data_IF_314966973107
#
_entry.id   IF_314966973107
#
_cell.length_a   1.000
_cell.length_b   1.000
_cell.length_c   1.000
_cell.angle_alpha   90.00
_cell.angle_beta   90.00
_cell.angle_gamma   90.00
#
_symmetry.space_group_name_H-M   'P 1'
#
loop_
_entity.id
_entity.type
_entity.pdbx_description
1 polymer ?
#
# COMPACT_ATOMS: atom_id res chain seq x y z
N UNK A 1 32.47 -9.17 5.06
CA UNK A 1 31.41 -9.87 5.00
C UNK A 1 30.33 -8.04 4.67
N UNK A 2 30.23 -8.08 3.67
CA UNK A 2 29.23 -6.97 2.97
C UNK A 2 28.11 -6.84 2.99
N UNK A 3 27.22 -6.19 3.63
CA UNK A 3 25.46 -6.05 4.52
C UNK A 3 25.24 -5.71 2.52
N UNK A 4 24.60 -6.36 1.75
CA UNK A 4 24.27 -5.97 0.56
C UNK A 4 23.00 -5.38 1.51
N UNK A 5 23.45 -4.06 1.48
CA UNK A 5 21.87 -2.67 1.42
C UNK A 5 20.81 -3.03 0.38
N UNK A 6 19.97 -3.44 0.73
CA UNK A 6 18.63 -2.97 -0.63
C UNK A 6 18.32 -1.95 -0.90
N UNK A 7 18.29 -1.56 -2.00
CA UNK A 7 18.28 0.03 -2.90
C UNK A 7 17.35 0.54 -2.07
N UNK A 8 17.35 1.76 -1.94
CA UNK A 8 16.48 2.90 -1.01
C UNK A 8 15.39 3.12 -1.81
N UNK A 9 14.49 3.53 -1.58
CA UNK A 9 13.30 3.51 -2.21
C UNK A 9 13.18 4.78 -3.40
N UNK A 10 14.45 5.53 -3.88
CA UNK A 10 14.16 6.13 -4.77
C UNK A 10 15.23 6.12 -6.15
N UNK A 11 15.98 4.75 -5.81
CA UNK A 11 17.08 3.92 -7.04
C UNK A 11 15.92 3.60 -8.03
N UNK A 12 16.16 3.88 -9.07
CA UNK A 12 15.69 2.98 -10.32
C UNK A 12 16.34 1.72 -10.45
N UNK A 13 15.70 0.60 -10.22
CA UNK A 13 15.79 -0.44 -10.71
C UNK A 13 15.92 -0.90 -11.55
N UNK A 14 17.63 -1.75 -12.17
CA UNK A 14 17.92 -2.30 -12.85
C UNK A 14 16.72 -3.11 -14.48
N UNK A 15 16.67 -2.74 -15.61
CA UNK A 15 15.69 -3.21 -16.16
C UNK A 15 15.06 -5.01 -16.04
N UNK A 16 16.33 -5.78 -15.74
CA UNK A 16 16.31 -6.77 -15.53
C UNK A 16 15.57 -7.26 -14.07
N UNK A 17 15.54 -5.88 -13.05
CA UNK A 17 14.90 -6.36 -11.77
C UNK A 17 13.38 -5.92 -12.13
N UNK A 18 13.00 -4.98 -12.72
CA UNK A 18 11.38 -5.00 -13.48
C UNK A 18 11.12 -6.12 -13.62
N UNK A 19 12.03 -6.59 -14.79
CA UNK A 19 10.87 -7.58 -15.20
C UNK A 19 11.39 -8.66 -14.50
N UNK A 20 11.85 -9.20 -13.59
CA UNK A 20 11.79 -9.96 -12.78
C UNK A 20 10.62 -9.44 -11.90
N UNK A 21 10.24 -8.48 -11.57
CA UNK A 21 9.15 -8.05 -10.43
C UNK A 21 8.11 -7.98 -11.14
N UNK A 22 7.62 -7.89 -12.45
CA UNK A 22 6.45 -8.24 -13.54
C UNK A 22 6.33 -9.25 -13.49
N UNK A 23 7.35 -10.67 -13.77
CA UNK A 23 7.03 -11.96 -14.19
C UNK A 23 6.78 -12.32 -12.29
N UNK A 24 6.91 -11.88 -10.93
CA UNK A 24 6.83 -12.30 -9.64
C UNK A 24 5.04 -11.90 -9.95
N UNK A 25 4.58 -10.78 -9.99
CA UNK A 25 3.54 -10.08 -10.44
C UNK A 25 2.39 -11.01 -11.03
N UNK A 26 2.99 -11.72 -12.43
CA UNK A 26 2.00 -12.70 -13.26
C UNK A 26 2.01 -13.31 -12.52
N UNK A 27 2.68 -14.29 -11.90
CA UNK A 27 2.49 -15.43 -10.68
C UNK A 27 1.71 -15.62 -9.76
N UNK A 28 1.95 -14.33 -9.15
CA UNK A 28 0.93 -14.05 -7.41
C UNK A 28 -0.51 -14.11 -8.54
N UNK A 29 -0.74 -12.90 -9.61
CA UNK A 29 -2.06 -12.80 -9.94
C UNK A 29 -2.55 -14.20 -10.68
N UNK A 30 -1.55 -14.91 -11.03
CA UNK A 30 -2.23 -16.33 -11.89
C UNK A 30 -2.44 -17.28 -10.64
N UNK A 31 -1.75 -17.87 -9.88
CA UNK A 31 -1.29 -18.89 -9.00
C UNK A 31 -1.33 -18.40 -7.80
N UNK A 32 -1.29 -17.05 -6.78
CA UNK A 32 -1.45 -17.17 -5.91
C UNK A 32 -0.12 -16.81 -4.83
N UNK A 33 -0.13 -16.02 -4.20
CA UNK A 33 1.04 -16.53 -2.84
C UNK A 33 1.59 -17.44 -3.22
N UNK A 34 1.14 -18.61 -2.32
CA UNK A 34 1.64 -19.63 -1.77
C UNK A 34 2.35 -20.57 -3.02
N UNK A 35 1.79 -20.31 -3.94
CA UNK A 35 2.07 -21.22 -5.37
C UNK A 35 3.31 -20.86 -5.97
N UNK A 36 3.28 -19.55 -6.18
CA UNK A 36 5.00 -18.83 -6.06
C UNK A 36 5.54 -19.39 -6.46
N UNK A 37 6.62 -19.41 -7.12
CA UNK A 37 8.21 -20.05 -6.96
C UNK A 37 9.10 -19.17 -7.49
N UNK A 38 10.01 -18.27 -7.08
CA UNK A 38 11.31 -18.05 -7.81
C UNK A 38 11.98 -18.86 -8.91
N UNK A 39 11.56 -19.84 -9.26
CA UNK A 39 12.45 -20.93 -10.00
C UNK A 39 10.68 -20.46 -11.30
N UNK A 40 9.96 -20.47 -10.97
CA UNK A 40 9.03 -20.19 -12.34
C UNK A 40 8.68 -18.53 -12.55
N UNK A 41 9.18 -17.63 -11.44
CA UNK A 41 9.39 -16.07 -11.76
C UNK A 41 10.45 -16.22 -12.69
N UNK A 42 12.11 -16.39 -12.31
CA UNK A 42 12.72 -16.99 -13.20
C UNK A 42 12.74 -16.93 -14.76
N UNK A 43 12.27 -18.19 -14.88
CA UNK A 43 11.40 -18.86 -16.09
C UNK A 43 10.49 -17.79 -17.12
N UNK A 44 9.39 -17.37 -16.60
CA UNK A 44 8.74 -16.01 -17.07
C UNK A 44 9.70 -15.10 -17.56
N UNK A 45 10.47 -14.54 -16.55
CA UNK A 45 11.32 -13.26 -16.91
C UNK A 45 12.26 -13.78 -17.53
N UNK A 46 12.50 -14.92 -18.67
CA UNK A 46 13.69 -14.98 -18.78
C UNK A 46 15.24 -15.04 -18.42
N UNK A 47 15.38 -15.15 -17.57
CA UNK A 47 16.74 -14.80 -16.20
C UNK A 47 17.14 -16.31 -16.03
N UNK A 48 17.95 -16.51 -16.03
CA UNK A 48 18.91 -17.39 -15.08
C UNK A 48 18.24 -17.51 -13.31
N UNK A 49 18.18 -18.79 -12.69
CA UNK A 49 17.48 -18.89 -11.06
C UNK A 49 18.70 -18.49 -10.40
N UNK A 50 19.84 -18.52 -10.57
CA UNK A 50 20.96 -17.62 -9.82
C UNK A 50 20.85 -15.99 -9.58
N UNK A 51 20.16 -15.89 -11.07
CA UNK A 51 19.95 -14.53 -10.96
C UNK A 51 19.12 -13.87 -10.55
N UNK A 52 17.76 -14.52 -9.94
CA UNK A 52 16.71 -13.88 -9.06
C UNK A 52 17.37 -13.93 -7.69
N UNK A 53 17.55 -15.47 -7.58
CA UNK A 53 18.15 -15.80 -5.97
C UNK A 53 19.27 -15.37 -5.32
N UNK A 54 19.95 -14.02 -5.77
CA UNK A 54 21.13 -13.28 -5.98
C UNK A 54 20.24 -12.22 -4.93
N UNK A 55 19.45 -11.71 -6.10
CA UNK A 55 18.16 -10.15 -5.59
C UNK A 55 17.50 -10.95 -4.40
N UNK A 56 16.77 -12.09 -4.19
CA UNK A 56 15.77 -12.45 -3.77
C UNK A 56 15.86 -13.51 -3.08
N UNK A 57 16.65 -13.72 -1.25
CA UNK A 57 16.76 -15.15 -1.09
C UNK A 57 15.36 -15.70 -1.22
N UNK A 58 14.23 -14.81 -1.14
CA UNK A 58 13.17 -16.49 -0.98
C UNK A 58 11.92 -16.02 -1.67
N UNK A 59 10.27 -16.60 -1.95
CA UNK A 59 9.75 -15.59 -2.38
C UNK A 59 9.02 -14.80 -1.48
N UNK A 60 8.99 -14.82 -0.52
CA UNK A 60 8.36 -13.43 0.51
C UNK A 60 9.01 -12.31 0.18
N UNK A 61 10.65 -12.13 0.10
CA UNK A 61 11.18 -11.02 -0.18
C UNK A 61 10.90 -10.34 -1.16
N UNK A 62 10.98 -11.19 -2.68
CA UNK A 62 10.54 -10.85 -3.44
C UNK A 62 9.30 -10.30 -3.42
N UNK A 63 7.84 -10.75 -3.11
CA UNK A 63 6.52 -10.48 -3.15
C UNK A 63 6.72 -9.20 -2.23
N UNK A 64 7.20 -9.38 -0.97
CA UNK A 64 7.35 -7.71 -0.16
C UNK A 64 7.74 -6.84 -0.82
N UNK A 65 8.88 -6.34 -1.83
CA UNK A 65 9.40 -5.92 -2.62
C UNK A 65 7.93 -5.28 -3.34
N UNK A 66 7.60 -6.54 -4.48
CA UNK A 66 6.44 -6.17 -5.17
C UNK A 66 5.87 -5.19 -4.71
N UNK A 67 4.97 -5.60 -3.59
CA UNK A 67 3.59 -4.91 -2.77
C UNK A 67 4.10 -3.13 -2.27
N UNK A 68 5.53 -3.49 -1.78
CA UNK A 68 5.82 -2.08 -1.66
C UNK A 68 5.70 -1.32 -2.71
N UNK A 69 6.20 -1.46 -4.18
CA UNK A 69 6.07 -0.70 -5.55
C UNK A 69 4.69 -0.69 -5.46
N UNK A 70 4.14 -1.32 -5.63
CA UNK A 70 2.55 -0.84 -6.10
C UNK A 70 2.11 -0.49 -5.32
N UNK A 71 2.27 -0.41 -3.90
CA UNK A 71 1.49 0.52 -2.89
C UNK A 71 2.16 1.88 -3.32
N UNK A 72 3.31 1.89 -3.77
CA UNK A 72 3.81 3.28 -3.81
C UNK A 72 3.40 4.15 -4.83
N UNK A 73 3.01 3.27 -6.21
CA UNK A 73 3.02 3.52 -7.46
C UNK A 73 1.00 4.28 -7.03
N UNK A 74 0.15 3.13 -6.30
CA UNK A 74 -0.65 3.52 -6.35
C UNK A 74 -1.46 4.77 -5.28
N UNK A 75 -0.54 5.15 -4.36
CA UNK A 75 -0.23 6.51 -3.67
C UNK A 75 0.09 7.50 -4.23
N UNK A 76 0.95 7.65 -5.00
CA UNK A 76 2.09 8.40 -5.96
C UNK A 76 0.83 9.04 -6.88
N UNK A 77 -0.16 8.31 -7.72
CA UNK A 77 -0.81 8.46 -8.67
C UNK A 77 -2.30 9.34 -7.35
N UNK A 78 -2.60 8.99 -6.51
CA UNK A 78 -3.42 9.33 -5.79
C UNK A 78 -3.80 10.77 -5.33
N UNK A 79 -2.65 11.06 -5.14
CA UNK A 79 -2.41 12.07 -4.33
C UNK A 79 -2.41 13.65 -5.18
N UNK A 80 -3.76 14.36 -5.10
CA UNK A 80 -4.03 15.61 -5.61
C UNK A 80 -2.87 16.80 -5.28
N UNK A 81 -2.67 16.98 -6.35
CA UNK A 81 -1.38 18.50 -6.26
C UNK A 81 -1.96 19.69 -5.72
N UNK A 82 -2.98 20.35 -6.02
CA UNK A 82 -3.84 21.66 -5.70
C UNK A 82 -4.69 21.15 -4.66
N UNK A 83 -4.92 22.57 -4.04
CA UNK A 83 -6.42 22.33 -2.94
C UNK A 83 -5.31 22.58 -1.65
N UNK A 84 -6.43 22.51 -0.79
CA UNK A 84 -5.93 22.48 0.85
C UNK A 84 -5.19 21.05 1.05
N UNK A 85 -4.93 21.09 2.34
CA UNK A 85 -4.00 19.74 2.30
C UNK A 85 -5.35 18.70 3.01
N UNK A 86 -6.10 19.13 3.92
CA UNK A 86 -7.07 18.41 4.08
C UNK A 86 -7.76 17.29 2.90
N UNK A 87 -7.82 18.55 2.09
CA UNK A 87 -8.94 17.88 1.04
C UNK A 87 -8.27 17.08 0.02
N UNK A 88 -7.15 17.62 -0.46
CA UNK A 88 -6.02 16.40 -1.06
C UNK A 88 -5.50 14.71 0.01
N UNK A 89 -5.43 15.02 1.35
CA UNK A 89 -5.73 14.12 1.97
C UNK A 89 -6.46 12.87 2.18
N UNK A 90 -7.90 13.93 1.66
CA UNK A 90 -9.38 12.93 2.11
C UNK A 90 -9.65 12.13 0.85
N UNK A 91 -8.93 12.99 -0.57
CA UNK A 91 -9.45 12.88 -1.75
C UNK A 91 -8.16 11.59 -2.08
N UNK A 92 -6.85 11.64 -2.07
CA UNK A 92 -6.01 10.23 -1.93
C UNK A 92 -6.33 9.19 -1.26
N UNK A 93 -6.86 9.79 0.16
CA UNK A 93 -6.83 8.19 0.52
C UNK A 93 -8.38 7.24 0.40
N UNK A 94 -8.97 8.39 -0.34
CA UNK A 94 -10.11 7.12 -1.03
C UNK A 94 -9.58 7.09 -2.18
N UNK A 95 -9.17 7.57 -3.51
CA UNK A 95 -8.96 7.15 -4.81
C UNK A 95 -7.65 6.25 -4.40
N UNK A 96 -6.58 6.15 -3.65
CA UNK A 96 -5.72 5.08 -3.01
C UNK A 96 -6.61 4.09 -2.49
N UNK A 97 -7.57 3.97 -1.60
CA UNK A 97 -8.25 2.85 -1.09
C UNK A 97 -9.16 1.82 -2.29
N UNK A 98 -9.96 2.84 -2.90
CA UNK A 98 -10.43 2.36 -3.94
C UNK A 98 -9.63 1.64 -4.92
N UNK A 99 -8.58 2.07 -5.65
CA UNK A 99 -7.41 1.32 -6.41
C UNK A 99 -7.13 0.23 -5.66
N UNK A 100 -6.63 0.49 -4.53
CA UNK A 100 -6.22 -0.52 -4.03
C UNK A 100 -7.32 -2.24 -3.86
N UNK A 101 -8.82 -2.20 -3.83
CA UNK A 101 -9.57 -2.62 -4.11
C UNK A 101 -9.63 -3.32 -5.11
N UNK A 102 -9.92 -2.70 -6.10
CA UNK A 102 -9.79 -2.84 -7.69
C UNK A 102 -8.51 -3.66 -8.30
N UNK A 103 -7.46 -3.72 -7.88
CA UNK A 103 -5.91 -3.97 -8.23
C UNK A 103 -6.09 -5.35 -8.06
N UNK A 104 -5.87 -6.05 -9.18
CA UNK A 104 -6.14 -7.64 -8.89
C UNK A 104 -4.52 -8.26 -8.45
N UNK A 105 -3.52 -7.62 -8.33
CA UNK A 105 -2.49 -8.00 -7.15
C UNK A 105 -3.06 -8.65 -5.72
N UNK A 106 -3.50 -7.29 -5.16
CA UNK A 106 -3.80 -7.37 -3.69
C UNK A 106 -5.28 -7.88 -3.99
N UNK A 107 -6.41 -7.47 -4.30
CA UNK A 107 -7.12 -8.92 -4.60
C UNK A 107 -7.17 -10.16 -4.22
N UNK A 108 -5.97 -9.98 -5.07
CA UNK A 108 -6.01 -11.73 -4.78
C UNK A 108 -5.65 -12.51 -3.62
N UNK A 109 -4.11 -11.32 -3.53
CA UNK A 109 -3.95 -11.38 -2.11
C UNK A 109 -4.59 -11.44 -0.68
N UNK A 110 -5.39 -10.52 -0.79
CA UNK A 110 -6.78 -10.49 0.31
C UNK A 110 -7.51 -11.62 0.29
N UNK A 111 -8.04 -12.17 -0.86
CA UNK A 111 -9.09 -13.51 -0.64
C UNK A 111 -8.73 -14.53 -0.81
N UNK A 112 -7.35 -14.62 -1.08
CA UNK A 112 -6.60 -16.10 -1.14
C UNK A 112 -5.56 -16.47 0.12
N UNK A 113 -4.81 -15.61 0.48
CA UNK A 113 -3.72 -15.70 1.18
C UNK A 113 -4.12 -14.93 2.55
N UNK A 114 -5.28 -15.41 3.55
CA UNK A 114 -5.64 -14.77 4.97
C UNK A 114 -4.50 -15.08 5.95
N UNK A 115 -3.60 -16.43 5.75
CA UNK A 115 -2.02 -16.49 6.76
C UNK A 115 -1.08 -15.25 6.45
N UNK A 116 -1.24 -14.54 5.17
CA UNK A 116 -0.01 -13.74 5.01
C UNK A 116 -0.98 -12.05 5.42
N UNK A 117 -2.17 -12.05 5.33
CA UNK A 117 -3.10 -11.07 6.12
C UNK A 117 -2.82 -10.64 7.42
N UNK A 118 -2.53 -11.78 7.66
CA UNK A 118 -2.71 -12.05 9.82
C UNK A 118 -1.09 -11.77 9.87
N UNK A 119 -0.33 -12.20 9.31
CA UNK A 119 0.93 -11.41 9.63
C UNK A 119 1.53 -10.61 9.51
N UNK A 120 0.60 -9.74 7.86
CA UNK A 120 1.15 -8.24 8.16
C UNK A 120 0.57 -7.12 8.48
N UNK A 121 -0.67 -7.84 9.14
CA UNK A 121 -2.08 -6.79 10.01
C UNK A 121 -2.35 -7.06 11.13
N UNK A 122 -1.83 -7.98 12.04
CA UNK A 122 -1.89 -8.23 13.29
C UNK A 122 -0.24 -8.37 13.50
N UNK A 123 0.76 -9.12 13.23
CA UNK A 123 2.20 -9.09 13.79
C UNK A 123 3.27 -7.99 13.99
N UNK A 124 3.28 -7.13 13.35
CA UNK A 124 4.04 -6.48 13.48
C UNK A 124 3.67 -5.08 12.21
N UNK A 125 3.81 -3.44 12.40
CA UNK A 125 3.88 -2.68 11.73
C UNK A 125 4.67 -2.76 10.40
N UNK A 126 4.45 -2.86 9.61
CA UNK A 126 5.21 -3.16 7.76
C UNK A 126 5.79 -2.13 7.49
N UNK A 127 6.86 -2.49 6.36
CA UNK A 127 7.55 -1.36 5.94
C UNK A 127 6.84 -0.51 5.13
N UNK A 128 5.69 -0.71 4.47
CA UNK A 128 4.53 -0.44 3.73
C UNK A 128 3.18 0.84 4.90
N UNK A 129 3.01 -0.11 5.85
CA UNK A 129 2.50 0.93 7.38
C UNK A 129 3.23 2.09 7.72
N UNK A 130 4.03 1.75 7.95
CA UNK A 130 5.17 2.72 8.34
C UNK A 130 5.36 4.00 7.11
N UNK A 131 5.45 3.62 5.78
CA UNK A 131 6.00 4.49 4.93
C UNK A 131 4.03 5.15 4.78
N UNK A 132 3.67 4.66 4.47
CA UNK A 132 2.19 5.36 4.80
C UNK A 132 1.91 6.32 5.89
N UNK A 133 2.30 5.93 7.09
CA UNK A 133 2.24 7.17 7.94
C UNK A 133 3.23 8.51 8.26
N UNK A 134 4.29 7.53 7.16
CA UNK A 134 5.08 9.16 7.14
C UNK A 134 4.49 10.02 6.35
N UNK A 135 3.63 9.28 5.26
CA UNK A 135 2.70 9.79 3.97
C UNK A 135 1.90 10.98 4.68
N UNK A 136 1.25 10.11 5.37
CA UNK A 136 -0.34 11.12 5.87
C UNK A 136 0.18 12.12 7.29
N UNK A 137 1.21 11.70 7.66
CA UNK A 137 1.60 12.73 8.76
C UNK A 137 2.63 14.10 8.26
N UNK A 138 2.86 14.01 6.60
CA UNK A 138 3.53 14.93 6.00
C UNK A 138 2.45 15.97 5.82
N UNK A 139 1.39 15.41 5.00
CA UNK A 139 0.17 16.08 4.51
C UNK A 139 -0.62 16.43 5.47
N UNK A 140 -0.67 15.87 6.75
CA UNK A 140 -1.29 16.58 8.05
C UNK A 140 -0.36 17.87 9.02
N UNK A 141 1.26 17.76 8.57
CA UNK A 141 1.91 18.77 9.23
C UNK A 141 1.38 20.13 8.41
N UNK A 142 1.48 20.18 6.79
CA UNK A 142 0.93 20.96 5.93
C UNK A 142 -0.03 21.31 6.18
N UNK A 143 -1.24 20.73 6.53
CA UNK A 143 -2.80 21.04 6.86
C UNK A 143 -2.86 21.77 7.93
N UNK A 144 -2.17 21.16 9.02
CA UNK A 144 -2.18 21.93 10.06
C UNK A 144 -1.21 23.81 10.06
N UNK A 145 -0.31 23.75 9.06
CA UNK A 145 0.62 25.16 9.02
C UNK A 145 -0.63 25.84 8.14
N UNK A 146 -1.52 25.43 7.25
CA UNK A 146 -2.38 25.86 6.10
C UNK A 146 -3.80 26.14 6.83
N UNK A 147 -4.20 25.61 8.13
CA UNK A 147 -5.32 25.97 9.26
C UNK A 147 -6.36 24.94 8.71
N UNK A 148 -6.05 23.49 7.70
CA UNK A 148 -7.57 23.04 7.23
C UNK A 148 -7.17 21.85 8.11
N UNK A 149 -6.10 21.50 8.77
CA UNK A 149 -6.09 20.16 9.85
C UNK A 149 -6.07 20.80 11.05
N UNK A 150 -6.78 20.09 11.98
CA UNK A 150 -6.84 20.37 13.21
C UNK A 150 -5.63 20.03 14.20
N UNK A 151 -5.60 21.03 15.22
CA UNK A 151 -4.11 20.48 16.13
C UNK A 151 -4.19 18.83 16.66
N UNK A 152 -2.96 18.85 16.66
CA UNK A 152 -2.98 17.05 17.80
C UNK A 152 -1.29 16.70 17.12
N UNK A 153 -0.92 15.79 17.70
CA UNK A 153 0.09 15.26 17.11
C UNK A 153 0.10 14.17 15.72
N UNK A 154 1.10 14.91 14.40
CA UNK A 154 0.67 14.27 13.49
C UNK A 154 0.70 12.81 13.38
N UNK A 155 1.83 12.08 14.33
CA UNK A 155 2.15 10.78 13.68
C UNK A 155 0.93 9.50 14.21
N UNK A 156 -0.09 10.52 15.73
CA UNK A 156 -1.04 10.15 16.06
C UNK A 156 -2.42 9.90 15.36
N UNK A 157 -2.34 11.27 14.61
CA UNK A 157 -3.61 11.31 13.44
C UNK A 157 -3.39 10.69 12.28
N UNK A 158 -2.11 10.38 11.48
CA UNK A 158 -1.74 9.50 10.90
C UNK A 158 -1.78 8.45 11.16
N UNK A 159 -1.75 7.87 11.88
CA UNK A 159 -1.79 6.13 12.74
C UNK A 159 -2.82 5.60 12.76
N UNK A 160 -4.19 7.01 13.49
CA UNK A 160 -5.74 6.70 13.11
C UNK A 160 -5.85 6.89 11.71
N UNK A 161 -5.55 7.21 10.69
CA UNK A 161 -6.01 7.54 9.02
C UNK A 161 -5.48 5.60 8.64
N UNK A 162 -4.40 5.61 8.63
CA UNK A 162 -3.79 4.33 8.21
C UNK A 162 -5.47 3.06 8.83
N UNK A 163 -5.30 2.69 10.26
CA UNK A 163 -6.45 1.92 10.71
C UNK A 163 -7.53 2.02 10.07
N UNK A 164 -7.73 3.44 9.83
CA UNK A 164 -9.54 3.88 9.26
C UNK A 164 -9.55 3.25 7.97
N UNK A 165 -8.28 3.72 6.86
CA UNK A 165 -8.13 3.39 5.63
C UNK A 165 -7.67 1.89 5.65
N UNK A 166 -6.40 0.75 6.13
CA UNK A 166 -6.37 -0.30 6.16
C UNK A 166 -8.05 -1.09 6.23
N UNK A 167 -8.16 -0.56 6.92
CA UNK A 167 -9.95 -1.79 8.11
C UNK A 167 -10.92 -1.74 6.54
N UNK A 168 -10.92 -0.55 5.97
CA UNK A 168 -12.01 -0.02 4.81
C UNK A 168 -11.39 -0.89 3.94
N UNK A 169 -10.37 -0.61 3.50
CA UNK A 169 -9.85 -1.95 2.35
C UNK A 169 -9.88 -3.29 2.87
N UNK A 170 -9.66 -3.63 3.89
CA UNK A 170 -9.56 -5.61 3.83
C UNK A 170 -10.86 -5.36 4.25
N UNK A 171 -11.92 -5.15 4.82
CA UNK A 171 -13.21 -6.19 5.12
C UNK A 171 -14.20 -5.46 3.62
N UNK A 172 -13.75 -4.83 3.08
CA UNK A 172 -14.40 -4.14 2.00
C UNK A 172 -15.83 -5.20 1.14
N UNK A 173 -14.95 -6.79 0.86
CA UNK A 173 -15.64 -7.60 0.54
C UNK A 173 -16.35 -8.60 1.26
N UNK A 174 -16.32 -8.29 3.14
CA UNK A 174 -16.79 -8.62 4.14
C UNK A 174 -18.05 -8.27 4.27
N UNK A 175 -18.36 -7.00 3.75
CA UNK A 175 -18.99 -6.09 4.23
C UNK A 175 -20.04 -5.79 2.90
N UNK A 176 -19.68 -5.66 1.91
CA UNK A 176 -20.31 -5.69 -0.05
C UNK A 176 -21.85 -5.84 0.14
N UNK A 177 -22.40 -6.85 0.79
CA UNK A 177 -23.63 -6.41 0.62
C UNK A 177 -24.67 -6.34 1.67
N UNK A 178 -23.76 -5.23 2.53
CA UNK A 178 -24.24 -4.04 3.38
C UNK A 178 -24.09 -2.67 2.71
N UNK A 179 -22.67 -2.68 2.38
CA UNK A 179 -22.63 -1.32 2.10
C UNK A 179 -21.55 -1.40 0.74
N UNK A 180 -21.92 -1.29 -0.24
CA UNK A 180 -21.02 -0.93 -1.86
C UNK A 180 -20.07 -0.25 -1.70
N UNK A 181 -19.20 -0.33 -3.07
CA UNK A 181 -17.93 0.15 -3.10
C UNK A 181 -17.98 2.15 -3.07
N UNK A 182 -18.86 2.17 -3.85
CA UNK A 182 -19.24 3.74 -4.16
C UNK A 182 -19.79 3.79 -2.73
N UNK A 183 -20.53 3.38 -2.14
CA UNK A 183 -20.94 3.59 -0.17
C UNK A 183 -19.95 4.07 0.60
N UNK A 184 -19.15 3.10 0.56
CA UNK A 184 -18.42 2.61 1.09
C UNK A 184 -17.01 3.93 1.02
N UNK A 185 -16.57 4.26 -0.14
CA UNK A 185 -15.78 5.14 -0.77
C UNK A 185 -16.24 7.07 0.19
N UNK A 186 -18.08 6.84 -0.11
CA UNK A 186 -18.26 8.16 0.41
C UNK A 186 -18.81 8.27 2.00
N UNK A 187 -18.56 7.39 2.73
CA UNK A 187 -18.31 6.91 3.88
C UNK A 187 -17.15 7.29 4.69
N UNK A 188 -16.10 6.70 3.81
CA UNK A 188 -14.90 6.50 4.31
C UNK A 188 -14.41 8.17 4.13
N UNK A 189 -14.89 9.02 3.24
CA UNK A 189 -14.34 10.59 2.94
C UNK A 189 -14.93 11.37 3.58
N UNK A 190 -16.38 10.78 4.40
CA UNK A 190 -16.94 11.59 5.50
C UNK A 190 -15.74 11.21 6.82
N UNK A 191 -15.82 9.94 7.11
CA UNK A 191 -15.27 10.09 8.34
C UNK A 191 -13.93 10.78 8.44
N UNK A 192 -13.11 10.49 7.21
CA UNK A 192 -11.23 11.11 7.35
C UNK A 192 -11.47 12.58 7.34
N UNK A 193 -12.65 13.31 6.33
CA UNK A 193 -12.57 14.84 6.55
C UNK A 193 -13.27 15.32 8.12
N UNK A 194 -14.31 14.22 8.38
CA UNK A 194 -14.66 15.30 9.60
C UNK A 194 -13.43 14.72 11.12
N UNK A 195 -12.58 13.15 11.03
CA UNK A 195 -11.75 13.43 11.84
C UNK A 195 -10.64 14.49 12.02
N UNK A 196 -10.60 14.78 10.57
CA UNK A 196 -9.38 16.21 10.05
C UNK A 196 -9.43 17.51 10.26
N UNK A 197 -11.24 17.61 10.17
CA UNK A 197 -11.55 19.27 10.32
C UNK A 197 -11.21 19.58 11.82
N UNK A 198 -10.56 20.94 11.63
CA UNK A 198 -10.43 21.89 12.74
C UNK A 198 -11.58 21.66 13.48
N UNK A 199 -11.54 21.70 15.15
CA UNK A 199 -12.10 21.97 16.27
C UNK A 199 -13.22 23.47 15.91
N UNK A 200 -14.23 23.76 15.71
CA UNK A 200 -14.93 24.62 15.77
C UNK A 200 -14.90 25.77 17.11
N UNK A 201 -14.26 26.88 17.34
CA UNK A 201 -14.31 27.71 18.10
C UNK A 201 -15.67 27.77 18.72
#
# INVERSE_FOLDING_TARGET
MESIESPGPDEELPAIDLAILAAGRACVEEFGVRRTTLSEVARRAGVSRPTVYRRWPDTRSLIAELLVRELREIVDASIPTEGPARARLVEGIVAGAAELRSNPLFAKIFRIDTDLMLTYVFGRLGRNQRQLIQVFAAAIREGQRDGSIRAGDPDHLATMLLLISQSAVQSANTVSHLLDDAGLDIELARVVDRYLRPDTE
#
